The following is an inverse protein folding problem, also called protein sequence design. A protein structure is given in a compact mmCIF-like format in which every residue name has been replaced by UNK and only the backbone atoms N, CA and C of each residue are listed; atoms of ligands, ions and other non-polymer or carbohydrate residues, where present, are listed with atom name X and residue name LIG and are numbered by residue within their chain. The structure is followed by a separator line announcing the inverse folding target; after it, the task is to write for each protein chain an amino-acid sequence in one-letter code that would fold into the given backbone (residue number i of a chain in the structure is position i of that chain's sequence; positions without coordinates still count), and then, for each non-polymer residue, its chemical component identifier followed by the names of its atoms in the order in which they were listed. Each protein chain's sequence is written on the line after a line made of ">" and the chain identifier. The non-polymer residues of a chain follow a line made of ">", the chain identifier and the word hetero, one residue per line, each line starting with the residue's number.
data_IF_266669073848
#
_entry.id   IF_266669073848
#
_cell.length_a   1.000
_cell.length_b   1.000
_cell.length_c   1.000
_cell.angle_alpha   90.00
_cell.angle_beta   90.00
_cell.angle_gamma   90.00
#
_symmetry.space_group_name_H-M   'P 1'
#
loop_
_entity.id
_entity.type
_entity.pdbx_description
1 polymer ?
#
# COMPACT_ATOMS: atom_id res chain seq x y z
N UNK A 1 72.34 -47.20 -43.42
CA UNK A 1 70.66 -47.09 -43.66
C UNK A 1 70.33 -46.98 -42.30
N UNK A 2 70.32 -45.56 -41.42
CA UNK A 2 69.85 -45.42 -40.21
C UNK A 2 68.60 -44.48 -39.92
N UNK A 3 68.14 -43.89 -40.98
CA UNK A 3 66.78 -42.99 -41.13
C UNK A 3 65.69 -42.97 -40.99
N UNK A 4 65.51 -44.31 -41.49
CA UNK A 4 64.27 -44.62 -42.08
C UNK A 4 62.85 -45.14 -40.89
N UNK A 5 63.21 -45.72 -39.67
CA UNK A 5 62.66 -46.09 -38.54
C UNK A 5 62.29 -45.57 -37.77
N UNK A 6 63.01 -44.56 -37.54
CA UNK A 6 62.65 -43.35 -36.71
C UNK A 6 61.60 -42.53 -37.25
N UNK A 7 61.58 -42.15 -38.59
CA UNK A 7 60.61 -40.89 -39.03
C UNK A 7 59.03 -41.68 -39.05
N UNK A 8 59.20 -42.77 -38.92
CA UNK A 8 58.02 -43.96 -39.07
C UNK A 8 57.52 -44.22 -37.70
N UNK A 9 58.37 -44.93 -36.76
CA UNK A 9 58.37 -44.09 -35.38
C UNK A 9 57.45 -43.15 -34.75
N UNK A 10 57.46 -41.85 -35.35
CA UNK A 10 57.30 -40.22 -35.06
C UNK A 10 56.30 -40.26 -35.64
N UNK A 11 55.65 -40.80 -36.88
CA UNK A 11 54.75 -40.60 -37.35
C UNK A 11 53.28 -41.43 -36.49
N UNK A 12 53.68 -42.67 -36.44
CA UNK A 12 52.69 -43.12 -35.52
C UNK A 12 52.83 -42.35 -34.21
N UNK A 13 53.52 -41.99 -33.15
CA UNK A 13 53.60 -41.48 -32.05
C UNK A 13 52.56 -40.29 -32.15
N UNK A 14 52.75 -39.47 -33.19
CA UNK A 14 51.66 -38.00 -33.85
C UNK A 14 50.28 -38.18 -33.85
N UNK A 15 50.67 -39.64 -35.00
CA UNK A 15 48.97 -39.60 -34.94
C UNK A 15 48.08 -40.60 -33.68
N UNK A 16 49.01 -41.32 -33.12
CA UNK A 16 48.55 -41.64 -31.45
C UNK A 16 48.41 -40.61 -30.39
N UNK A 17 49.10 -39.31 -30.20
CA UNK A 17 48.38 -38.41 -29.84
C UNK A 17 47.34 -37.67 -30.13
N UNK A 18 47.72 -37.49 -32.03
CA UNK A 18 46.34 -36.93 -32.51
C UNK A 18 44.99 -37.15 -31.97
N UNK A 19 45.20 -38.64 -32.15
CA UNK A 19 43.89 -39.18 -31.80
C UNK A 19 43.36 -39.28 -30.52
N UNK A 20 44.65 -39.50 -29.09
CA UNK A 20 44.29 -39.16 -27.83
C UNK A 20 43.89 -38.07 -27.58
N UNK A 21 44.40 -37.01 -28.26
CA UNK A 21 43.38 -35.02 -28.06
C UNK A 21 42.44 -35.16 -28.65
N UNK A 22 41.73 -35.79 -29.50
CA UNK A 22 40.32 -35.66 -30.40
C UNK A 22 39.93 -36.58 -29.01
N UNK A 23 40.02 -37.90 -28.70
CA UNK A 23 39.18 -38.38 -27.86
C UNK A 23 39.09 -37.70 -26.42
N UNK A 24 39.87 -37.01 -26.04
CA UNK A 24 40.14 -36.52 -24.64
C UNK A 24 38.86 -35.38 -24.69
N UNK A 25 39.15 -34.65 -26.31
CA UNK A 25 38.31 -32.94 -26.50
C UNK A 25 37.04 -33.56 -26.57
N UNK A 26 36.67 -34.67 -27.17
CA UNK A 26 35.18 -35.69 -27.30
C UNK A 26 34.78 -35.34 -25.49
N UNK A 27 35.93 -36.80 -24.61
CA UNK A 27 35.39 -36.78 -24.00
C UNK A 27 35.14 -35.28 -22.82
N UNK A 28 35.95 -34.81 -22.73
CA UNK A 28 35.81 -33.16 -22.43
C UNK A 28 34.10 -32.43 -23.05
N UNK A 29 33.89 -32.55 -24.13
CA UNK A 29 32.52 -32.20 -24.47
C UNK A 29 31.65 -33.12 -23.77
N UNK A 30 31.58 -34.38 -23.76
CA UNK A 30 30.70 -35.23 -23.16
C UNK A 30 30.31 -34.70 -21.33
N UNK A 31 31.43 -34.23 -20.73
CA UNK A 31 31.45 -34.12 -19.35
C UNK A 31 30.47 -32.81 -19.23
N UNK A 32 30.99 -31.76 -20.04
CA UNK A 32 30.25 -30.39 -20.11
C UNK A 32 28.94 -30.47 -20.23
N UNK A 33 28.30 -31.22 -21.36
CA UNK A 33 27.26 -31.62 -21.79
C UNK A 33 26.36 -32.52 -20.60
N UNK A 34 27.16 -33.11 -19.43
CA UNK A 34 26.32 -34.08 -18.48
C UNK A 34 26.47 -33.26 -17.36
N UNK A 35 27.44 -31.79 -17.53
CA UNK A 35 27.34 -31.04 -16.25
C UNK A 35 25.74 -30.42 -16.33
N UNK A 36 26.41 -29.52 -17.87
CA UNK A 36 24.95 -28.70 -17.83
C UNK A 36 23.43 -30.00 -17.87
N UNK A 37 23.71 -30.88 -18.24
CA UNK A 37 22.37 -31.71 -18.06
C UNK A 37 22.07 -31.73 -16.73
N UNK A 38 23.11 -32.06 -15.93
CA UNK A 38 22.48 -32.54 -14.35
C UNK A 38 22.27 -30.97 -13.81
N UNK A 39 23.05 -30.08 -13.97
CA UNK A 39 22.23 -28.69 -13.40
C UNK A 39 21.18 -28.61 -13.54
N UNK A 40 20.47 -28.30 -15.27
CA UNK A 40 19.16 -28.08 -15.53
C UNK A 40 17.82 -28.93 -14.44
N UNK A 41 18.70 -30.56 -14.96
CA UNK A 41 17.97 -31.50 -13.91
C UNK A 41 17.70 -31.20 -12.41
N UNK A 42 18.66 -30.29 -11.72
CA UNK A 42 18.82 -29.92 -10.26
C UNK A 42 17.59 -28.95 -10.22
N UNK A 43 17.68 -27.64 -11.29
CA UNK A 43 16.90 -26.14 -11.23
C UNK A 43 15.69 -27.08 -11.44
N UNK A 44 15.06 -27.62 -12.53
CA UNK A 44 13.91 -28.47 -12.75
C UNK A 44 13.53 -29.27 -11.23
N UNK A 45 14.30 -29.81 -10.68
CA UNK A 45 13.55 -30.60 -9.48
C UNK A 45 13.49 -29.89 -8.33
N UNK A 46 14.22 -28.58 -8.30
CA UNK A 46 13.98 -27.70 -7.34
C UNK A 46 12.63 -27.00 -7.62
N UNK A 47 12.78 -26.35 -8.79
CA UNK A 47 11.09 -25.76 -8.99
C UNK A 47 9.86 -26.56 -9.28
N UNK A 48 9.84 -27.63 -9.28
CA UNK A 48 9.14 -28.58 -9.14
C UNK A 48 8.78 -28.86 -7.63
N UNK A 49 9.84 -28.68 -6.22
CA UNK A 49 9.29 -29.09 -4.99
C UNK A 49 9.06 -27.90 -4.77
N UNK A 50 9.42 -26.55 -4.41
CA UNK A 50 8.96 -25.25 -4.91
C UNK A 50 7.33 -25.33 -4.92
N UNK A 51 7.01 -25.61 -6.01
CA UNK A 51 5.34 -25.65 -6.53
C UNK A 51 4.76 -26.51 -5.57
N UNK A 52 4.96 -28.05 -5.39
CA UNK A 52 4.27 -28.70 -5.05
C UNK A 52 3.87 -28.52 -3.52
N UNK A 53 5.36 -27.65 -3.00
CA UNK A 53 4.89 -27.25 -1.59
C UNK A 53 3.91 -26.07 -1.31
N UNK A 54 4.42 -25.06 -2.56
CA UNK A 54 3.47 -23.71 -2.30
C UNK A 54 1.55 -24.80 -2.80
N UNK A 55 1.30 -25.67 -3.66
CA UNK A 55 -0.12 -26.25 -4.04
C UNK A 55 -0.56 -26.96 -2.69
N UNK A 56 0.48 -27.59 -2.13
CA UNK A 56 0.44 -27.73 -0.61
C UNK A 56 -0.28 -27.38 0.67
N UNK A 57 0.53 -25.89 0.35
CA UNK A 57 0.35 -25.06 1.93
C UNK A 57 -1.13 -24.16 0.91
N UNK A 58 -1.58 -23.51 -0.14
CA UNK A 58 -2.68 -23.08 -0.58
C UNK A 58 -3.93 -24.35 0.03
N UNK A 59 -3.99 -25.63 -0.45
CA UNK A 59 -4.54 -27.03 0.07
C UNK A 59 -5.09 -26.73 1.48
N UNK A 60 -3.90 -26.47 2.40
CA UNK A 60 -4.12 -26.15 3.41
C UNK A 60 -4.86 -25.01 4.11
N UNK A 61 -4.83 -23.68 3.15
CA UNK A 61 -5.07 -22.59 3.70
C UNK A 61 -6.41 -22.82 3.17
N UNK A 62 -7.64 -23.34 2.24
CA UNK A 62 -8.53 -23.68 1.95
C UNK A 62 -8.89 -24.91 3.42
N UNK A 63 -8.09 -25.22 4.03
CA UNK A 63 -9.28 -26.37 4.60
C UNK A 63 -10.39 -25.61 5.86
N UNK A 64 -11.30 -26.83 6.08
CA UNK A 64 -12.37 -26.21 6.95
C UNK A 64 -11.88 -26.17 8.27
N UNK A 65 -10.83 -26.64 9.09
CA UNK A 65 -10.33 -26.50 10.33
C UNK A 65 -8.70 -25.94 10.50
N UNK A 66 -9.55 -24.49 11.46
CA UNK A 66 -8.51 -23.35 11.61
C UNK A 66 -6.91 -24.04 11.77
N UNK A 67 -6.70 -24.81 12.20
CA UNK A 67 -5.16 -25.18 12.58
C UNK A 67 -4.62 -25.57 11.60
N UNK A 68 -5.02 -26.14 10.39
CA UNK A 68 -4.91 -26.69 8.96
C UNK A 68 -4.82 -25.65 8.53
N UNK A 69 -5.65 -24.39 8.52
CA UNK A 69 -5.21 -22.86 8.08
C UNK A 69 -4.12 -22.37 8.30
N UNK A 70 -4.06 -22.23 9.55
CA UNK A 70 -2.94 -21.87 10.48
C UNK A 70 -1.37 -22.55 9.88
N UNK A 71 -1.19 -23.61 9.77
CA UNK A 71 0.09 -24.30 9.38
C UNK A 71 0.28 -24.46 7.42
N UNK A 72 -1.06 -23.90 7.05
CA UNK A 72 -0.91 -23.57 5.77
C UNK A 72 -0.43 -22.07 5.12
N UNK A 73 -0.78 -20.93 6.24
CA UNK A 73 -0.10 -20.01 6.23
C UNK A 73 1.30 -19.81 6.86
N UNK A 74 1.74 -20.51 7.76
CA UNK A 74 3.47 -20.51 7.99
C UNK A 74 4.16 -20.95 7.04
N UNK A 75 3.38 -22.11 6.46
CA UNK A 75 4.38 -22.88 5.70
C UNK A 75 4.21 -22.03 4.34
N UNK A 76 3.32 -21.02 3.40
CA UNK A 76 3.21 -19.97 2.82
C UNK A 76 4.73 -18.96 3.07
N UNK A 77 4.53 -19.02 4.34
CA UNK A 77 5.29 -17.76 4.63
C UNK A 77 6.75 -18.09 4.62
N UNK A 78 6.75 -19.35 4.88
CA UNK A 78 8.56 -19.81 5.63
C UNK A 78 8.99 -19.96 3.22
N UNK A 79 8.00 -20.55 2.92
CA UNK A 79 8.39 -20.78 1.43
C UNK A 79 8.59 -19.46 0.61
N UNK A 80 7.92 -18.15 1.15
CA UNK A 80 8.25 -16.91 0.37
C UNK A 80 9.84 -16.32 0.87
N UNK A 81 9.75 -16.33 2.39
CA UNK A 81 11.59 -16.44 3.14
C UNK A 81 12.09 -17.31 2.36
N UNK A 82 11.95 -18.71 1.94
CA UNK A 82 13.23 -18.87 1.23
C UNK A 82 13.53 -18.35 -0.15
N UNK A 83 12.24 -18.24 -0.87
CA UNK A 83 12.28 -17.94 -2.34
C UNK A 83 11.62 -16.14 -2.79
N UNK A 84 12.77 -15.48 -2.75
CA UNK A 84 12.18 -14.09 -2.83
C UNK A 84 11.27 -13.79 -4.01
N UNK A 85 11.34 -14.21 -5.30
CA UNK A 85 10.94 -14.67 -6.31
C UNK A 85 8.91 -14.84 -6.40
N UNK A 86 9.10 -15.41 -5.10
CA UNK A 86 7.48 -16.02 -4.85
C UNK A 86 6.84 -14.64 -3.68
N UNK A 87 7.52 -13.83 -3.02
CA UNK A 87 6.60 -13.10 -2.26
C UNK A 87 5.48 -12.58 -2.91
N UNK A 88 5.38 -11.75 -3.86
CA UNK A 88 4.23 -11.60 -4.43
C UNK A 88 2.92 -12.16 -4.51
N UNK A 89 3.61 -13.56 -5.41
CA UNK A 89 2.60 -14.57 -5.10
C UNK A 89 1.83 -15.27 -3.97
N UNK A 90 3.04 -15.09 -2.76
CA UNK A 90 2.39 -15.33 -1.48
C UNK A 90 1.63 -14.25 -0.93
N UNK A 91 1.59 -13.05 -1.29
CA UNK A 91 0.98 -11.67 -0.40
C UNK A 91 -0.45 -12.00 -1.21
N UNK A 92 -0.28 -12.10 -2.31
CA UNK A 92 -1.54 -12.59 -3.79
C UNK A 92 -2.37 -13.65 -2.77
N UNK A 93 -1.92 -14.58 -2.33
CA UNK A 93 -2.91 -15.82 -2.28
C UNK A 93 -3.34 -15.48 -0.47
N UNK A 94 -2.14 -14.62 0.26
CA UNK A 94 -2.72 -14.49 1.80
C UNK A 94 -3.82 -13.46 1.27
N UNK A 95 -3.76 -12.29 0.45
CA UNK A 95 -4.88 -11.52 0.61
C UNK A 95 -6.03 -11.78 -0.21
N UNK A 96 -5.83 -12.68 -0.93
CA UNK A 96 -7.38 -13.30 -1.73
C UNK A 96 -8.00 -14.39 -0.96
N UNK A 97 -6.99 -14.86 0.32
CA UNK A 97 -8.24 -15.52 1.26
C UNK A 97 -8.56 -14.55 3.03
N UNK A 98 -7.79 -13.59 3.02
CA UNK A 98 -8.32 -12.58 3.31
C UNK A 98 -9.90 -11.40 3.31
N UNK A 99 -9.54 -11.24 1.44
CA UNK A 99 -10.73 -10.44 0.70
C UNK A 99 -12.12 -11.92 0.68
N UNK A 100 -11.80 -13.11 1.21
CA UNK A 100 -12.93 -13.93 1.18
C UNK A 100 -14.14 -13.17 2.41
N UNK A 101 -15.31 -13.53 1.86
CA UNK A 101 -16.82 -12.62 2.99
C UNK A 101 -16.33 -13.58 4.31
N UNK A 102 -17.05 -12.21 5.37
CA UNK A 102 -16.02 -12.63 6.68
C UNK A 102 -17.10 -11.65 7.11
N UNK A 103 -17.96 -12.37 8.85
CA UNK A 103 -19.07 -11.18 9.48
C UNK A 103 -18.56 -11.49 11.01
N UNK A 104 -17.86 -10.58 11.16
CA UNK A 104 -17.11 -10.73 12.90
C UNK A 104 -18.54 -10.78 13.91
N UNK A 105 -19.61 -10.18 13.40
CA UNK A 105 -20.71 -10.31 14.94
C UNK A 105 -21.81 -11.52 14.22
N UNK A 106 -21.34 -11.98 13.51
CA UNK A 106 -22.40 -13.55 13.07
C UNK A 106 -22.33 -14.13 14.49
N UNK A 107 -23.66 -14.10 14.80
CA UNK A 107 -23.92 -15.55 15.98
C UNK A 107 -24.50 -16.83 15.86
N UNK A 108 -24.81 -17.36 14.57
CA UNK A 108 -25.27 -18.42 14.41
C UNK A 108 -24.28 -19.47 14.54
N UNK A 109 -23.01 -19.01 14.61
CA UNK A 109 -21.91 -19.74 14.93
C UNK A 109 -20.84 -19.16 15.07
N UNK A 110 -20.66 -19.19 16.87
CA UNK A 110 -19.61 -17.93 17.63
C UNK A 110 -18.42 -17.91 17.36
N UNK A 111 -18.28 -19.74 17.67
CA UNK A 111 -16.97 -20.72 17.85
C UNK A 111 -16.21 -20.72 16.33
N UNK A 112 -17.07 -20.68 14.97
CA UNK A 112 -16.33 -21.18 14.00
C UNK A 112 -15.74 -19.60 13.55
N UNK A 113 -16.44 -18.74 13.63
CA UNK A 113 -16.34 -17.14 14.02
C UNK A 113 -14.93 -16.66 14.77
N UNK A 114 -14.97 -17.31 16.02
CA UNK A 114 -13.80 -17.20 16.45
C UNK A 114 -12.01 -17.69 16.07
N UNK A 115 -12.55 -18.92 15.34
CA UNK A 115 -11.64 -19.77 14.72
C UNK A 115 -11.10 -19.30 13.35
N UNK A 116 -12.45 -18.86 12.88
CA UNK A 116 -11.82 -17.67 11.31
C UNK A 116 -10.94 -16.36 11.59
N UNK A 117 -11.38 -16.00 13.16
CA UNK A 117 -10.89 -14.65 13.32
C UNK A 117 -9.19 -14.63 13.70
N UNK A 118 -8.99 -15.81 14.06
CA UNK A 118 -7.29 -15.54 14.53
C UNK A 118 -6.43 -16.56 13.48
N UNK A 119 -7.43 -17.47 12.65
CA UNK A 119 -7.07 -17.12 11.05
C UNK A 119 -6.21 -15.89 10.10
N UNK A 120 -7.53 -15.01 10.45
CA UNK A 120 -7.46 -13.77 9.75
C UNK A 120 -6.44 -12.88 10.16
N UNK A 121 -6.30 -12.87 11.73
CA UNK A 121 -5.30 -11.94 12.34
C UNK A 121 -3.88 -12.40 11.69
N UNK A 122 -3.61 -13.56 12.10
CA UNK A 122 -2.37 -14.89 11.66
C UNK A 122 -2.04 -14.35 10.62
N UNK A 123 -2.71 -14.54 9.02
CA UNK A 123 -2.75 -13.51 8.20
C UNK A 123 -2.22 -12.33 8.03
N UNK A 124 -2.99 -11.42 8.58
CA UNK A 124 -2.42 -10.28 8.99
C UNK A 124 -1.09 -9.81 9.43
N UNK A 125 -0.93 -10.39 10.06
CA UNK A 125 0.62 -10.15 10.99
C UNK A 125 1.21 -10.89 10.34
N UNK A 126 1.49 -11.63 9.42
CA UNK A 126 2.30 -12.31 8.59
C UNK A 126 2.67 -10.98 7.33
N UNK A 127 2.05 -10.31 7.20
CA UNK A 127 1.77 -9.37 6.12
C UNK A 127 2.37 -7.83 6.61
N UNK A 128 2.22 -7.95 7.90
CA UNK A 128 3.06 -7.22 8.81
C UNK A 128 4.15 -6.72 9.24
N UNK A 129 4.75 -8.13 9.65
CA UNK A 129 6.18 -8.70 9.61
C UNK A 129 7.11 -8.24 8.79
N UNK A 130 6.19 -8.70 7.08
CA UNK A 130 7.32 -8.59 6.24
C UNK A 130 7.10 -7.28 5.68
N UNK A 131 6.23 -6.27 6.07
CA UNK A 131 6.23 -5.27 5.64
C UNK A 131 7.17 -3.74 5.97
N UNK A 132 7.68 -4.22 7.14
CA UNK A 132 8.41 -3.76 7.73
C UNK A 132 10.04 -3.36 8.00
N UNK A 133 10.33 -2.30 7.01
CA UNK A 133 12.19 -2.36 6.74
C UNK A 133 12.77 -1.88 7.93
N UNK A 134 12.34 -1.15 9.44
CA UNK A 134 12.75 -1.20 10.45
C UNK A 134 13.04 -1.96 11.24
N UNK A 135 12.77 -3.38 11.14
CA UNK A 135 12.63 -4.31 11.93
C UNK A 135 14.26 -4.73 12.25
N UNK A 136 14.59 -5.58 13.25
CA UNK A 136 15.70 -5.78 13.81
C UNK A 136 16.09 -7.38 12.77
N UNK A 137 15.49 -7.73 12.32
CA UNK A 137 16.05 -9.06 11.20
C UNK A 137 15.69 -7.85 9.88
N UNK A 138 16.65 -7.16 9.00
CA UNK A 138 16.86 -7.00 8.03
C UNK A 138 16.48 -8.30 6.99
N UNK A 139 16.62 -9.56 6.92
CA UNK A 139 16.33 -10.56 5.96
C UNK A 139 14.69 -10.67 6.21
N UNK A 140 14.12 -10.70 6.93
CA UNK A 140 12.53 -10.73 7.11
C UNK A 140 11.74 -9.62 6.17
N UNK A 141 12.39 -8.35 5.61
CA UNK A 141 11.84 -7.38 5.44
C UNK A 141 11.62 -8.07 3.55
N UNK A 142 10.25 -7.94 3.08
CA UNK A 142 10.25 -7.75 1.76
C UNK A 142 9.74 -6.76 0.81
N UNK A 143 11.01 -6.08 0.26
CA UNK A 143 10.98 -5.21 -0.84
C UNK A 143 10.10 -5.23 -1.68
N UNK A 144 9.21 -3.73 -2.09
CA UNK A 144 8.59 -3.64 -3.31
C UNK A 144 7.36 -4.57 -3.84
N UNK A 145 6.53 -4.78 -2.82
CA UNK A 145 5.35 -5.42 -2.66
C UNK A 145 3.63 -4.65 -2.86
N UNK A 146 3.30 -5.40 -3.93
CA UNK A 146 1.70 -4.72 -3.57
C UNK A 146 0.63 -5.50 -2.75
N UNK A 147 -0.39 -4.80 -2.56
CA UNK A 147 -1.07 -5.41 -1.83
C UNK A 147 -2.47 -5.15 -2.13
N UNK A 148 -3.30 -6.04 -1.95
CA UNK A 148 -4.81 -5.68 -2.60
C UNK A 148 -5.59 -6.55 -1.38
N UNK A 149 -6.17 -5.82 -1.01
CA UNK A 149 -6.83 -6.29 0.19
C UNK A 149 -8.17 -5.38 0.43
N UNK A 150 -9.11 -4.99 -1.20
CA UNK A 150 -9.77 -4.61 -1.46
C UNK A 150 -10.96 -5.29 -1.29
N UNK A 151 -12.28 -5.08 -0.71
CA UNK A 151 -13.35 -5.46 -0.53
C UNK A 151 -13.20 -6.22 1.22
N UNK A 152 -11.84 -6.51 1.47
CA UNK A 152 -11.61 -7.07 2.77
C UNK A 152 -11.93 -6.77 4.32
N UNK A 153 -12.59 -7.50 5.27
CA UNK A 153 -12.31 -7.16 6.68
C UNK A 153 -11.22 -7.39 7.23
N UNK A 154 -10.82 -6.47 7.80
CA UNK A 154 -9.55 -6.25 8.33
C UNK A 154 -9.86 -5.73 10.10
N UNK A 155 -9.19 -6.60 10.62
CA UNK A 155 -9.32 -6.56 11.99
C UNK A 155 -8.27 -5.98 12.84
N UNK A 156 -8.66 -4.91 13.51
CA UNK A 156 -7.09 -4.30 14.15
C UNK A 156 -6.11 -4.43 13.60
N UNK A 157 -6.00 -3.60 12.48
CA UNK A 157 -4.48 -3.78 11.41
C UNK A 157 -3.88 -2.86 11.97
N UNK A 158 -2.60 -2.94 11.92
CA UNK A 158 -1.38 -2.56 12.14
C UNK A 158 -0.58 -2.51 11.51
N UNK A 159 -0.02 -1.68 10.43
CA UNK A 159 0.79 -1.58 9.66
C UNK A 159 2.19 -0.19 9.85
N UNK A 160 2.08 -0.03 11.33
CA UNK A 160 2.52 0.91 11.73
C UNK A 160 4.53 1.14 10.87
N UNK A 161 5.01 1.81 10.25
CA UNK A 161 6.48 2.15 9.73
C UNK A 161 6.53 1.17 8.54
N UNK A 162 5.48 0.36 8.14
CA UNK A 162 5.60 -0.27 7.19
C UNK A 162 5.52 0.30 5.56
N UNK A 163 6.15 -0.26 4.52
CA UNK A 163 6.32 0.07 3.28
C UNK A 163 6.17 -1.05 2.23
N UNK A 164 5.12 -0.09 1.52
CA UNK A 164 4.33 -0.64 -0.07
C UNK A 164 4.89 0.09 -1.04
N UNK A 165 4.84 -0.80 -2.10
CA UNK A 165 4.88 -0.11 -3.24
C UNK A 165 3.60 0.22 -3.67
N UNK A 166 2.30 -0.26 -4.17
CA UNK A 166 0.90 -0.15 -4.32
C UNK A 166 -0.31 -0.79 -3.27
N UNK A 167 -0.89 -0.27 -3.02
CA UNK A 167 -1.83 -0.66 -1.62
C UNK A 167 -3.60 -0.31 -2.09
N UNK A 168 -4.04 -1.66 -2.42
CA UNK A 168 -5.51 -1.38 -2.28
C UNK A 168 -6.57 -1.79 -1.45
N UNK A 169 -7.32 -0.51 -0.84
CA UNK A 169 -7.99 -1.30 0.18
C UNK A 169 -9.65 -0.61 -0.04
N UNK A 170 -9.22 -0.62 -1.58
CA UNK A 170 -10.86 0.00 -2.04
C UNK A 170 -12.17 -0.90 -1.66
N UNK A 171 -13.14 -0.06 -0.74
CA UNK A 171 -14.55 -1.54 -0.14
C UNK A 171 -14.00 -2.16 1.25
N UNK A 172 -12.85 -1.95 1.55
CA UNK A 172 -12.45 -3.07 2.90
C UNK A 172 -12.84 -2.49 3.83
N UNK A 173 -13.22 -3.29 5.22
CA UNK A 173 -13.97 -2.75 6.90
C UNK A 173 -13.14 -3.01 7.12
N UNK A 174 -12.55 -1.96 7.94
CA UNK A 174 -11.56 -1.54 8.83
C UNK A 174 -11.99 -2.08 10.17
N UNK A 175 -12.59 -2.56 11.13
CA UNK A 175 -13.44 -3.01 12.41
C UNK A 175 -12.05 -2.86 13.18
N UNK A 176 -12.57 -2.66 14.40
CA UNK A 176 -11.64 -1.93 15.43
C UNK A 176 -10.42 -0.99 15.10
N UNK A 177 -9.77 -0.68 15.81
CA UNK A 177 -8.56 0.45 15.98
C UNK A 177 -7.51 0.11 14.45
N UNK A 178 -7.54 0.93 13.26
CA UNK A 178 -6.95 0.46 12.61
C UNK A 178 -5.69 1.61 12.48
N UNK A 179 -4.21 1.22 12.49
CA UNK A 179 -2.76 1.89 12.65
C UNK A 179 -1.85 1.60 11.33
N UNK A 180 -2.12 2.74 10.55
CA UNK A 180 -1.32 3.38 9.69
C UNK A 180 -0.02 4.11 9.85
N UNK A 181 0.35 4.43 11.30
CA UNK A 181 1.36 5.08 11.48
C UNK A 181 2.67 5.02 10.94
N UNK A 182 3.45 6.60 10.83
CA UNK A 182 4.90 6.69 9.53
C UNK A 182 4.74 5.54 8.27
N UNK A 183 3.68 4.72 8.16
CA UNK A 183 3.85 4.05 6.69
C UNK A 183 4.18 4.53 5.14
N UNK A 184 4.79 4.28 5.11
CA UNK A 184 4.93 4.97 3.55
C UNK A 184 4.68 3.88 2.14
N UNK A 185 3.61 4.79 1.57
CA UNK A 185 2.92 3.97 0.03
C UNK A 185 3.61 4.61 -0.97
N UNK A 186 4.74 4.07 -1.68
CA UNK A 186 5.63 4.22 -2.48
C UNK A 186 5.00 4.75 -3.65
N UNK A 187 3.71 4.41 -4.02
CA UNK A 187 3.06 4.30 -5.11
C UNK A 187 1.49 4.28 -5.19
N UNK A 188 1.13 4.37 -5.98
CA UNK A 188 -0.70 4.69 -6.03
C UNK A 188 -1.45 3.82 -4.90
N UNK A 189 -2.19 4.91 -4.10
CA UNK A 189 -2.49 4.19 -2.82
C UNK A 189 -4.43 4.47 -3.24
N UNK A 190 -5.06 3.53 -2.51
CA UNK A 190 -6.82 3.01 -2.68
C UNK A 190 -7.53 2.89 -1.30
N UNK A 191 -8.55 3.61 -0.98
CA UNK A 191 -9.11 3.65 0.13
C UNK A 191 -10.80 4.00 -0.36
N UNK A 192 -10.70 3.91 -2.02
CA UNK A 192 -12.58 4.41 -2.19
C UNK A 192 -13.77 3.45 -1.63
N UNK A 193 -14.72 3.93 -0.77
CA UNK A 193 -15.64 3.32 -0.51
C UNK A 193 -14.89 2.43 1.06
N UNK A 194 -14.20 3.19 1.29
CA UNK A 194 -13.44 2.29 2.81
C UNK A 194 -14.61 2.59 4.01
N UNK A 195 -14.90 1.24 5.07
CA UNK A 195 -14.91 2.04 6.20
C UNK A 195 -14.67 1.37 7.28
N UNK A 196 -14.00 2.83 8.00
CA UNK A 196 -13.24 2.88 9.20
C UNK A 196 -14.16 2.96 10.63
N UNK A 197 -14.55 1.17 10.88
CA UNK A 197 -15.68 1.56 12.04
C UNK A 197 -14.94 2.24 13.51
N UNK A 198 -13.60 1.61 13.53
CA UNK A 198 -12.71 2.22 14.78
C UNK A 198 -12.00 3.06 14.26
N UNK A 199 -11.21 3.99 15.51
CA UNK A 199 -10.15 5.19 14.87
C UNK A 199 -9.01 4.67 13.91
N UNK A 200 -9.15 5.53 13.24
CA UNK A 200 -8.13 5.43 11.67
C UNK A 200 -6.55 6.50 11.86
N UNK A 201 -5.41 5.83 12.25
CA UNK A 201 -4.38 6.54 12.47
C UNK A 201 -3.25 6.46 11.22
N UNK A 202 -3.64 7.63 10.30
CA UNK A 202 -2.55 8.26 9.39
C UNK A 202 -1.44 9.24 9.79
N UNK A 203 -0.90 9.03 11.12
CA UNK A 203 -0.45 10.45 11.34
C UNK A 203 0.98 9.40 10.79
N UNK A 204 2.04 11.36 10.37
CA UNK A 204 3.54 10.82 9.77
C UNK A 204 3.15 9.53 8.31
N UNK A 205 2.48 9.02 7.98
CA UNK A 205 1.92 8.80 7.05
C UNK A 205 2.82 9.42 5.53
N UNK A 206 3.13 8.41 4.53
CA UNK A 206 3.93 9.37 3.40
C UNK A 206 3.27 8.56 2.35
N UNK A 207 2.38 8.99 1.46
CA UNK A 207 2.17 8.85 -0.22
C UNK A 207 2.59 9.33 -0.94
N UNK A 208 3.63 8.87 -1.52
CA UNK A 208 4.53 9.35 -2.77
C UNK A 208 3.65 9.72 -4.39
N UNK A 209 2.87 9.12 -4.35
CA UNK A 209 1.57 8.89 -5.39
C UNK A 209 0.30 9.31 -4.98
N UNK A 210 -0.17 9.41 -6.65
CA UNK A 210 -1.75 9.53 -6.45
C UNK A 210 -2.64 8.72 -5.10
N UNK A 211 -3.37 9.62 -4.75
CA UNK A 211 -4.06 8.37 -3.32
C UNK A 211 -5.55 9.13 -3.55
N UNK A 212 -6.69 8.40 -3.51
CA UNK A 212 -7.80 8.38 -3.43
C UNK A 212 -8.52 7.88 -2.12
N UNK A 213 -9.64 8.84 -1.50
CA UNK A 213 -10.43 8.26 -0.45
C UNK A 213 -11.77 8.65 -0.86
N UNK A 214 -12.09 8.24 -2.42
CA UNK A 214 -13.47 8.57 -2.90
C UNK A 214 -14.75 7.79 -2.06
N UNK A 215 -15.58 8.51 -1.22
CA UNK A 215 -17.06 8.04 -1.02
C UNK A 215 -16.46 6.65 0.54
N UNK A 216 -14.98 6.90 0.76
CA UNK A 216 -14.72 6.80 2.29
C UNK A 216 -15.46 7.33 3.78
N UNK A 217 -15.48 6.20 4.54
CA UNK A 217 -16.54 6.30 5.53
C UNK A 217 -15.85 6.22 6.73
N UNK A 218 -15.09 7.39 7.67
CA UNK A 218 -14.84 7.19 8.80
C UNK A 218 -16.30 7.27 9.86
N UNK A 219 -15.95 6.20 10.67
CA UNK A 219 -17.55 6.24 11.92
C UNK A 219 -16.49 6.68 13.00
N UNK A 220 -15.66 6.47 13.26
CA UNK A 220 -14.90 7.59 14.71
C UNK A 220 -13.47 8.38 14.04
N UNK A 221 -12.86 8.95 15.14
CA UNK A 221 -11.72 9.87 14.62
C UNK A 221 -10.60 9.62 13.35
N UNK A 222 -10.98 10.16 12.12
CA UNK A 222 -9.45 10.05 11.55
C UNK A 222 -8.28 11.30 11.67
N UNK A 223 -7.02 10.72 12.26
CA UNK A 223 -5.87 11.39 12.16
C UNK A 223 -4.77 11.04 10.93
N UNK A 224 -4.79 12.29 10.41
CA UNK A 224 -3.96 12.60 9.45
C UNK A 224 -2.90 13.59 9.75
N UNK A 225 -2.62 13.85 11.46
CA UNK A 225 -1.56 15.06 12.21
C UNK A 225 -0.55 14.64 11.20
N UNK A 226 0.65 15.24 10.65
CA UNK A 226 2.00 15.04 9.85
C UNK A 226 1.92 14.71 8.77
N UNK A 227 0.99 14.17 8.57
CA UNK A 227 0.92 13.33 6.94
C UNK A 227 1.10 14.07 5.92
N UNK A 228 2.04 13.62 4.87
CA UNK A 228 2.55 13.90 3.39
C UNK A 228 2.27 13.60 2.66
N UNK A 229 0.84 13.97 1.43
CA UNK A 229 0.62 13.57 0.64
C UNK A 229 1.36 14.06 -0.56
N UNK A 230 2.13 13.35 -1.32
CA UNK A 230 3.31 14.05 -2.52
C UNK A 230 2.55 14.28 -3.68
N UNK A 231 1.81 13.13 -3.77
CA UNK A 231 0.83 12.79 -4.91
C UNK A 231 -0.25 13.72 -5.31
N UNK A 232 -1.41 13.54 -6.16
CA UNK A 232 -2.92 14.18 -6.01
C UNK A 232 -3.34 13.05 -5.38
N UNK A 233 -4.26 14.08 -4.67
CA UNK A 233 -5.03 13.60 -3.51
C UNK A 233 -7.04 13.90 -3.27
N UNK A 234 -7.70 12.64 -3.64
CA UNK A 234 -8.67 13.16 -3.41
C UNK A 234 -9.64 12.37 -2.23
N UNK A 235 -10.23 13.31 -1.95
CA UNK A 235 -11.84 12.60 -1.00
C UNK A 235 -13.10 12.90 -1.37
N UNK A 236 -13.32 12.59 -2.11
CA UNK A 236 -14.79 13.03 -3.29
C UNK A 236 -15.43 12.17 -2.37
N UNK A 237 -16.95 13.07 -2.06
CA UNK A 237 -17.76 12.56 -1.41
C UNK A 237 -17.20 11.42 -0.01
N UNK A 238 -15.97 12.19 0.96
CA UNK A 238 -15.95 11.08 1.82
C UNK A 238 -16.43 11.79 2.95
N UNK A 239 -16.93 10.76 3.98
CA UNK A 239 -17.74 10.91 5.24
C UNK A 239 -16.66 10.92 6.64
N UNK A 240 -16.63 12.32 7.14
CA UNK A 240 -15.95 11.92 8.62
C UNK A 240 -17.38 12.02 9.74
N UNK A 241 -17.54 10.73 9.95
CA UNK A 241 -18.20 11.03 11.08
C UNK A 241 -17.90 11.38 12.93
N UNK A 242 -16.87 11.21 12.91
CA UNK A 242 -15.72 11.75 14.23
C UNK A 242 -15.15 12.58 13.83
N UNK A 243 -14.01 13.06 14.53
CA UNK A 243 -13.35 14.33 14.62
C UNK A 243 -12.41 14.08 13.23
N UNK A 244 -11.92 14.89 12.20
CA UNK A 244 -11.06 14.72 11.50
C UNK A 244 -9.77 16.20 11.88
N UNK A 245 -8.98 15.37 11.82
CA UNK A 245 -7.29 15.97 11.88
C UNK A 245 -6.40 16.19 10.85
N UNK A 246 -6.58 17.01 10.46
CA UNK A 246 -5.07 17.45 9.20
C UNK A 246 -4.10 18.18 9.86
N UNK A 247 -4.13 18.50 11.33
CA UNK A 247 -2.89 19.23 11.83
C UNK A 247 -1.34 18.83 11.29
N UNK A 248 -0.84 20.13 10.36
CA UNK A 248 0.39 20.02 10.41
C UNK A 248 0.38 19.14 8.84
N UNK A 249 -0.66 18.49 8.34
CA UNK A 249 -0.13 17.61 7.21
C UNK A 249 0.14 18.38 5.73
N UNK A 250 0.48 18.06 5.22
CA UNK A 250 1.79 18.62 3.84
C UNK A 250 0.96 18.09 2.56
N UNK A 251 0.04 19.06 2.21
CA UNK A 251 -0.43 18.40 0.73
C UNK A 251 0.65 18.65 -0.52
N UNK A 252 1.14 18.31 -0.81
CA UNK A 252 2.42 18.96 -1.95
C UNK A 252 2.02 18.65 -3.35
N UNK A 253 0.95 17.87 -3.40
CA UNK A 253 0.40 17.80 -4.48
C UNK A 253 -1.56 18.27 -4.78
N UNK A 254 -1.76 17.94 -5.69
CA UNK A 254 -3.38 19.14 -5.71
C UNK A 254 -4.34 18.14 -4.98
N UNK A 255 -5.28 18.87 -3.89
CA UNK A 255 -5.97 17.91 -3.17
C UNK A 255 -7.43 18.29 -3.91
N UNK A 256 -8.13 17.50 -3.51
CA UNK A 256 -10.05 17.34 -4.03
C UNK A 256 -10.90 17.12 -2.69
N UNK A 257 -11.91 18.00 -1.81
CA UNK A 257 -12.68 17.39 -1.27
C UNK A 257 -13.74 17.52 -1.77
N UNK A 258 -14.49 17.50 -2.95
CA UNK A 258 -15.88 17.64 -3.28
C UNK A 258 -16.51 17.22 -2.66
N UNK A 259 -17.63 17.74 -2.35
CA UNK A 259 -18.58 17.24 -1.66
C UNK A 259 -18.71 16.45 -0.23
N UNK A 260 -17.24 16.89 0.35
CA UNK A 260 -17.04 15.85 1.77
C UNK A 260 -18.03 15.97 2.39
N UNK A 261 -18.13 15.47 3.57
CA UNK A 261 -18.63 15.67 4.72
C UNK A 261 -18.03 15.68 6.22
N UNK A 262 -17.80 16.83 7.26
CA UNK A 262 -17.47 16.48 7.70
C UNK A 262 -18.23 16.60 9.52
N UNK A 263 -19.07 15.48 9.90
CA UNK A 263 -19.60 16.02 10.74
C UNK A 263 -18.83 15.53 12.16
N UNK A 264 -17.91 15.75 12.57
CA UNK A 264 -17.45 15.72 13.72
C UNK A 264 -16.10 17.05 13.07
N UNK A 265 -15.41 17.21 14.33
CA UNK A 265 -14.56 18.45 14.03
C UNK A 265 -13.50 18.41 13.27
N UNK A 266 -13.26 19.26 11.88
CA UNK A 266 -12.67 19.11 11.02
C UNK A 266 -11.06 20.32 11.70
N UNK A 267 -10.23 19.72 11.80
CA UNK A 267 -8.99 20.50 11.91
C UNK A 267 -7.68 20.47 11.21
N UNK A 268 -7.27 21.78 10.76
CA UNK A 268 -6.56 21.60 9.13
C UNK A 268 -5.09 22.30 10.25
N UNK A 269 -5.03 23.12 11.09
CA UNK A 269 -4.29 24.14 12.01
C UNK A 269 -2.83 23.51 11.37
N UNK A 270 -2.23 24.74 10.96
CA UNK A 270 -0.75 24.42 10.27
C UNK A 270 -0.44 23.37 8.97
N UNK A 271 -1.87 23.23 8.32
CA UNK A 271 -1.77 22.16 7.17
C UNK A 271 -0.96 23.12 6.22
N UNK A 272 -0.43 22.49 5.45
CA UNK A 272 0.21 23.54 4.21
C UNK A 272 -0.64 22.50 2.35
N UNK A 273 -1.23 23.36 1.97
CA UNK A 273 -1.76 23.04 0.44
C UNK A 273 -0.77 23.45 -0.48
N UNK A 274 0.39 22.99 -1.03
CA UNK A 274 1.44 23.53 -1.62
C UNK A 274 1.05 23.64 -2.99
N UNK A 275 0.53 22.92 -3.39
CA UNK A 275 -0.74 22.63 -5.10
C UNK A 275 -2.13 23.24 -5.05
N UNK A 276 -2.65 23.07 -5.73
CA UNK A 276 -4.29 23.73 -5.74
C UNK A 276 -5.30 23.14 -4.57
N UNK A 277 -6.40 23.47 -4.58
CA UNK A 277 -7.29 22.76 -3.48
C UNK A 277 -8.23 23.16 -4.03
N UNK A 278 -9.58 22.31 -4.01
CA UNK A 278 -10.63 22.06 -4.42
C UNK A 278 -11.53 21.63 -3.28
N UNK A 279 -12.40 22.56 -3.07
CA UNK A 279 -13.44 21.81 -1.91
C UNK A 279 -14.55 22.76 -2.37
N UNK A 280 -14.93 21.80 -3.13
CA UNK A 280 -16.56 22.39 -3.89
C UNK A 280 -17.77 21.54 -2.94
N UNK A 281 -18.95 22.16 -2.59
CA UNK A 281 -19.81 21.39 -1.87
C UNK A 281 -19.23 20.96 -0.41
N UNK A 282 -18.23 21.35 -0.01
CA UNK A 282 -17.80 20.69 0.95
C UNK A 282 -18.98 20.91 2.44
N UNK A 283 -19.22 20.38 3.36
CA UNK A 283 -19.61 20.69 4.77
C UNK A 283 -19.29 20.43 5.87
N UNK A 284 -18.89 21.50 6.96
CA UNK A 284 -18.12 21.56 7.88
C UNK A 284 -19.42 21.37 9.17
N UNK A 285 -20.02 20.74 9.39
CA UNK A 285 -20.86 20.48 10.15
C UNK A 285 -20.89 20.36 11.49
N UNK A 286 -19.44 20.78 11.65
CA UNK A 286 -19.08 21.36 13.56
C UNK A 286 -17.81 22.59 12.80
N UNK A 287 -17.15 22.17 14.13
CA UNK A 287 -16.40 23.10 14.45
C UNK A 287 -15.25 22.92 13.10
N UNK A 288 -14.62 24.29 12.22
CA UNK A 288 -13.67 23.99 11.07
C UNK A 288 -12.56 25.09 11.36
N UNK A 289 -11.11 24.22 11.86
CA UNK A 289 -10.16 25.35 12.10
C UNK A 289 -9.09 25.65 10.92
N UNK A 290 -8.98 26.03 10.66
CA UNK A 290 -7.77 26.67 9.46
C UNK A 290 -6.59 27.37 9.86
N UNK A 291 -6.50 27.47 11.39
CA UNK A 291 -5.19 28.34 12.03
C UNK A 291 -3.91 27.84 11.06
N UNK A 292 -3.55 29.06 11.10
CA UNK A 292 -1.99 29.30 10.37
C UNK A 292 -1.72 28.39 9.20
N UNK A 293 -2.89 28.00 8.40
CA UNK A 293 -2.62 27.13 7.22
C UNK A 293 -2.26 28.07 5.79
N UNK A 294 -1.66 27.64 5.17
CA UNK A 294 -1.25 27.76 4.48
C UNK A 294 -1.17 27.30 2.66
N UNK A 295 -2.02 27.90 2.09
CA UNK A 295 -2.82 27.56 0.06
C UNK A 295 -1.35 28.15 0.00
N UNK A 296 -0.76 27.99 -1.16
CA UNK A 296 0.52 28.54 -1.66
C UNK A 296 0.20 28.48 -3.20
N UNK A 297 -0.95 27.62 -3.83
CA UNK A 297 -1.88 28.20 -4.66
C UNK A 297 -3.09 28.39 -4.64
N UNK A 298 -4.01 27.69 -5.85
CA UNK A 298 -5.28 28.41 -6.16
C UNK A 298 -6.01 27.54 -4.71
N UNK A 299 -7.08 28.24 -4.13
CA UNK A 299 -7.98 27.84 -3.08
C UNK A 299 -9.52 28.24 -3.36
N UNK A 300 -10.11 26.65 -3.41
CA UNK A 300 -11.68 27.22 -4.14
C UNK A 300 -12.59 26.87 -3.43
N UNK A 301 -12.72 27.59 -2.51
CA UNK A 301 -14.17 27.22 -1.89
C UNK A 301 -15.66 27.63 -2.79
N UNK A 302 -15.93 26.57 -2.71
CA UNK A 302 -17.83 26.57 -3.94
C UNK A 302 -18.39 26.18 -3.09
N UNK A 303 -19.80 26.93 -2.64
CA UNK A 303 -20.93 26.45 -2.22
C UNK A 303 -20.26 25.56 -0.81
N UNK A 304 -19.11 26.26 0.09
CA UNK A 304 -18.99 25.46 0.98
C UNK A 304 -19.91 25.86 2.46
N UNK A 305 -20.34 24.52 2.92
CA UNK A 305 -21.49 25.18 4.27
C UNK A 305 -20.54 25.02 5.62
N UNK A 306 -20.64 26.01 6.77
CA UNK A 306 -19.75 25.92 7.65
C UNK A 306 -21.09 26.42 8.91
N UNK A 307 -20.98 25.23 9.75
CA UNK A 307 -22.13 24.91 10.88
C UNK A 307 -21.95 24.99 12.27
N UNK A 308 -20.77 25.86 12.56
CA UNK A 308 -19.60 25.94 14.02
C UNK A 308 -18.79 26.75 13.78
N UNK A 309 -18.21 27.21 14.90
CA UNK A 309 -17.09 27.83 14.63
C UNK A 309 -16.10 27.64 13.89
N UNK A 310 -16.17 28.75 13.28
CA UNK A 310 -15.22 28.51 12.11
C UNK A 310 -14.06 30.00 11.87
N UNK A 311 -13.22 29.33 12.31
CA UNK A 311 -11.45 29.89 12.23
C UNK A 311 -10.51 30.49 11.21
N UNK A 312 -10.11 30.80 10.52
CA UNK A 312 -9.48 31.19 9.39
C UNK A 312 -8.36 32.04 10.09
N UNK A 313 -7.89 32.16 11.51
CA UNK A 313 -7.07 33.32 12.15
C UNK A 313 -6.01 32.82 11.32
N UNK A 314 -4.46 34.02 10.92
CA UNK A 314 -3.12 33.77 10.43
C UNK A 314 -3.29 33.29 9.06
N UNK A 315 -4.21 32.98 8.54
CA UNK A 315 -4.27 32.05 7.12
C UNK A 315 -3.56 32.47 6.06
N UNK A 316 -2.69 31.81 5.40
CA UNK A 316 -1.85 32.37 3.85
C UNK A 316 -2.43 31.76 2.61
N UNK A 317 -2.72 33.00 1.91
CA UNK A 317 -2.91 32.56 0.56
C UNK A 317 -1.69 33.06 -0.61
N UNK A 318 -1.12 32.79 -1.16
CA UNK A 318 -0.45 33.01 -2.10
C UNK A 318 -0.61 32.87 -3.58
N UNK A 319 -1.75 32.71 -3.90
CA UNK A 319 -2.13 33.10 -5.19
C UNK A 319 -3.57 33.05 -5.49
N UNK A 320 -4.88 32.74 -6.17
CA UNK A 320 -6.12 33.33 -5.97
C UNK A 320 -6.82 32.12 -5.33
N UNK A 321 -8.03 33.14 -4.50
CA UNK A 321 -8.60 32.34 -3.35
C UNK A 321 -9.97 32.95 -3.91
N UNK A 322 -10.81 31.63 -4.27
CA UNK A 322 -12.42 31.69 -4.22
C UNK A 322 -13.66 31.48 -2.97
N UNK A 323 -14.09 32.22 -2.53
CA UNK A 323 -15.39 31.76 -1.31
C UNK A 323 -16.78 32.40 -2.39
N UNK A 324 -17.39 31.69 -3.21
CA UNK A 324 -18.59 31.48 -3.93
C UNK A 324 -19.37 30.90 -3.08
N UNK A 325 -20.45 31.32 -2.73
CA UNK A 325 -21.92 30.78 -2.70
C UNK A 325 -21.34 29.94 -1.08
N UNK A 326 -20.24 30.19 -0.21
CA UNK A 326 -20.28 29.56 0.95
C UNK A 326 -21.14 30.69 1.96
N UNK A 327 -21.69 29.66 3.18
CA UNK A 327 -21.97 30.39 4.66
C UNK A 327 -21.68 29.59 5.24
N UNK A 328 -22.10 30.39 6.66
CA UNK A 328 -21.93 29.91 8.15
C UNK A 328 -23.15 30.14 8.46
N UNK A 329 -23.88 29.40 9.22
CA UNK A 329 -24.80 29.04 10.06
C UNK A 329 -25.83 29.22 8.96
N UNK A 330 -26.14 29.13 7.70
CA UNK A 330 -27.18 29.65 6.38
C UNK A 330 -26.51 30.79 5.42
N UNK A 331 -25.68 31.78 6.50
CA UNK A 331 -26.02 32.88 6.29
C UNK A 331 -24.44 33.17 5.50
N UNK A 332 -24.68 34.02 4.22
CA UNK A 332 -23.60 33.81 3.47
C UNK A 332 -22.21 34.61 4.35
N UNK A 333 -21.03 33.75 3.80
CA UNK A 333 -20.04 33.87 4.48
C UNK A 333 -18.79 34.11 3.60
N UNK A 334 -17.50 34.66 4.00
CA UNK A 334 -17.03 35.46 3.41
C UNK A 334 -15.35 35.52 4.90
N UNK A 335 -14.45 34.88 4.87
CA UNK A 335 -13.54 35.19 5.93
C UNK A 335 -13.25 36.75 6.11
N UNK A 336 -13.48 37.51 7.47
CA UNK A 336 -12.81 38.84 7.75
C UNK A 336 -11.73 39.50 7.20
N UNK A 337 -10.96 38.66 7.15
CA UNK A 337 -8.74 38.47 6.98
C UNK A 337 -8.61 38.61 5.48
N UNK A 338 -9.88 38.20 4.25
CA UNK A 338 -9.76 38.20 3.58
C UNK A 338 -10.09 40.04 2.56
N UNK A 339 -9.55 40.17 2.31
CA UNK A 339 -9.65 41.13 0.81
C UNK A 339 -9.63 40.70 -0.18
N UNK A 340 -10.95 40.95 -0.70
CA UNK A 340 -10.82 40.70 -2.49
C UNK A 340 -9.39 41.37 -2.83
N UNK A 341 -9.14 40.89 -3.91
CA UNK A 341 -8.17 41.53 -5.17
C UNK A 341 -9.29 41.88 -5.83
N UNK A 342 -9.68 42.84 -6.23
CA UNK A 342 -10.04 44.05 -7.05
C UNK A 342 -10.45 42.70 -8.13
N UNK A 343 -11.48 42.23 -9.14
CA UNK A 343 -11.26 41.77 -10.15
C UNK A 343 -11.00 42.58 -11.13
N UNK A 344 -9.71 42.37 -12.26
CA UNK A 344 -9.91 43.11 -13.13
C UNK A 344 -10.76 42.99 -14.26
N UNK A 345 -11.41 43.49 -14.04
CA UNK A 345 -12.34 43.79 -15.57
C UNK A 345 -11.62 43.19 -16.88
N UNK A 346 -11.98 42.33 -17.00
CA UNK A 346 -11.63 41.55 -18.58
C UNK A 346 -12.35 42.80 -19.59
N UNK A 347 -11.24 43.60 -20.04
CA UNK A 347 -11.70 44.30 -21.06
C UNK A 347 -10.40 45.13 -21.76
N UNK A 348 -9.77 44.09 -22.73
CA UNK A 348 -9.78 44.52 -24.11
C UNK A 348 -9.07 43.40 -24.83
#
# INVERSE_FOLDING_TARGET
>A
MLGAGGFIALLLAARRQQTAEHDLATKRNDLLLREQANEDARHDAAERRISDRYLKAAEQLGAEKAPVRLAGLYALERLAQDNPAHRQTIVNVISAYLRMPYDPVAEDDRRACLEEREVRVTAQQILTGHLAPAGADRDRYWADLDLDLGGAVLIDLKFHDCSLRNANFARARFVGQTSLLGIRFRGSTRFDEAVFEGEAWFAEAEFSDSTRFDGVTFLADARFDEATFFGATVFRCARFRGDARFGKTQFAGKVIFSEAAFGGRADFARATFADAAYLPGVDFGRDARFVEVTFARDGWFLNVEFSGNTDFGNVTFSEDVRFVGCTLDGIAYTPPEWKERPEYDEFD
#
